data_IF_575187036714
#
_entry.id   IF_575187036714
#
_cell.length_a   1.000
_cell.length_b   1.000
_cell.length_c   1.000
_cell.angle_alpha   90.00
_cell.angle_beta   90.00
_cell.angle_gamma   90.00
#
_symmetry.space_group_name_H-M   'P 1'
#
loop_
_entity.id
_entity.type
_entity.pdbx_description
1 polymer ?
#
# COMPACT_ATOMS: atom_id res chain seq x y z
N UNK A 1 3.61 -3.49 22.61
CA UNK A 1 3.63 -2.96 21.28
C UNK A 1 2.83 -1.62 21.80
N UNK A 2 3.44 -0.24 20.82
CA UNK A 2 3.13 0.66 21.10
C UNK A 2 1.48 1.27 20.46
N UNK A 3 0.98 2.24 20.46
CA UNK A 3 -0.22 2.55 19.50
C UNK A 3 0.37 2.65 17.73
N UNK A 4 1.00 3.38 17.77
CA UNK A 4 1.50 3.07 16.57
C UNK A 4 2.20 1.87 15.36
N UNK A 5 2.54 0.89 15.97
CA UNK A 5 2.76 -0.35 15.80
C UNK A 5 1.33 -0.73 15.50
N UNK A 6 0.69 -0.68 16.34
CA UNK A 6 -1.15 -1.33 16.36
C UNK A 6 -1.73 -0.59 15.27
N UNK A 7 -1.61 0.82 14.83
CA UNK A 7 -2.46 1.29 13.72
C UNK A 7 -1.18 1.20 12.38
N UNK A 8 -0.18 0.44 12.35
CA UNK A 8 0.96 -0.27 11.63
C UNK A 8 0.27 -1.69 11.15
N UNK A 9 0.07 -2.65 12.17
CA UNK A 9 -0.52 -3.43 12.17
C UNK A 9 -2.06 -4.16 11.52
N UNK A 10 -2.59 -2.92 11.88
CA UNK A 10 -4.02 -2.71 11.08
C UNK A 10 -4.14 -2.47 10.00
N UNK A 11 -3.49 -1.81 9.62
CA UNK A 11 -3.48 -0.52 7.83
C UNK A 11 -2.73 -2.08 7.52
N UNK A 12 -1.39 -2.76 7.69
CA UNK A 12 -1.31 -4.20 7.07
C UNK A 12 -2.10 -4.72 6.92
N UNK A 13 -3.34 -5.04 7.78
CA UNK A 13 -3.95 -5.96 7.43
C UNK A 13 -5.18 -6.05 6.44
N UNK A 14 -5.50 -4.75 7.13
CA UNK A 14 -6.29 -4.17 5.62
C UNK A 14 -6.02 -3.67 4.55
N UNK A 15 -4.90 -3.49 4.19
CA UNK A 15 -4.23 -3.67 3.03
C UNK A 15 -4.24 -5.22 2.39
N UNK A 16 -3.63 -5.87 2.90
CA UNK A 16 -3.29 -7.20 2.46
C UNK A 16 -4.83 -8.17 2.00
N UNK A 17 -6.16 -7.77 3.06
CA UNK A 17 -6.98 -8.17 2.41
C UNK A 17 -7.94 -7.99 1.73
N UNK A 18 -7.71 -6.35 1.21
CA UNK A 18 -8.31 -5.46 0.46
C UNK A 18 -7.55 -5.58 -0.84
N UNK A 19 -6.02 -5.85 -0.72
CA UNK A 19 -5.63 -5.89 -2.03
C UNK A 19 -6.13 -6.66 -2.99
N UNK A 20 -6.66 -7.92 -3.31
CA UNK A 20 -7.14 -8.77 -4.20
C UNK A 20 -8.41 -7.84 -4.98
N UNK A 21 -8.92 -6.76 -4.14
CA UNK A 21 -9.91 -6.22 -4.55
C UNK A 21 -10.17 -4.74 -5.09
N UNK A 22 -8.89 -4.25 -4.99
CA UNK A 22 -8.44 -2.82 -5.27
C UNK A 22 -8.25 -3.09 -7.21
N UNK A 23 -8.64 -1.76 -7.89
CA UNK A 23 -8.26 -1.53 -9.10
C UNK A 23 -6.23 -1.80 -8.90
N UNK A 24 -5.71 -2.04 -9.50
CA UNK A 24 -4.62 -2.02 -10.23
C UNK A 24 -4.23 -0.86 -10.60
N UNK A 25 -4.98 0.27 -11.33
CA UNK A 25 -4.79 1.56 -11.31
C UNK A 25 -5.16 2.68 -9.93
N UNK A 26 -5.99 1.97 -9.41
CA UNK A 26 -5.62 2.81 -7.62
C UNK A 26 -4.55 2.78 -7.22
N UNK A 27 -4.16 1.33 -6.97
CA UNK A 27 -3.00 0.97 -6.43
C UNK A 27 -1.53 1.79 -7.50
N UNK A 28 -1.29 1.79 -8.33
CA UNK A 28 -0.40 2.45 -9.22
C UNK A 28 -0.44 4.06 -8.63
N UNK A 29 -1.84 4.69 -8.71
CA UNK A 29 -1.91 6.13 -8.40
C UNK A 29 -1.67 6.47 -6.40
N UNK A 30 -1.79 5.19 -6.27
CA UNK A 30 -1.53 5.64 -4.79
C UNK A 30 0.05 5.65 -4.74
N UNK A 31 0.73 4.87 -5.48
CA UNK A 31 1.91 4.53 -5.53
C UNK A 31 2.82 6.04 -5.94
N UNK A 32 1.95 6.39 -6.65
CA UNK A 32 2.71 7.85 -7.69
C UNK A 32 2.09 8.93 -6.85
N UNK A 33 1.09 9.00 -5.96
CA UNK A 33 1.04 10.18 -4.90
C UNK A 33 2.05 10.43 -3.69
N UNK A 34 2.33 8.67 -3.06
CA UNK A 34 2.90 8.84 -2.37
C UNK A 34 4.35 8.76 -2.25
N UNK A 35 4.69 9.20 -3.39
CA UNK A 35 6.17 9.47 -4.21
C UNK A 35 6.28 11.05 -4.44
N UNK A 36 5.13 11.48 -4.86
CA UNK A 36 5.10 12.99 -5.17
C UNK A 36 5.53 13.71 -3.44
N UNK A 37 4.57 13.12 -2.60
CA UNK A 37 4.76 13.48 -1.46
C UNK A 37 5.93 13.63 -0.42
N UNK A 38 6.79 12.80 -1.03
CA UNK A 38 8.33 12.12 -0.47
C UNK A 38 8.97 13.56 -0.99
N UNK A 39 9.05 14.25 -2.47
CA UNK A 39 9.49 15.21 -2.83
C UNK A 39 9.45 16.79 -2.02
N UNK A 40 8.58 16.93 -1.72
CA UNK A 40 8.06 18.17 -0.57
C UNK A 40 9.51 17.85 0.83
N UNK A 41 9.35 19.29 0.71
CA UNK A 41 9.56 19.76 2.61
C UNK A 41 8.88 19.09 3.17
N UNK A 42 8.78 17.68 4.08
CA UNK A 42 7.94 16.98 5.53
C UNK A 42 8.92 16.73 6.33
N UNK A 43 8.46 16.64 7.12
CA UNK A 43 9.04 16.15 8.51
C UNK A 43 9.29 14.68 8.39
N UNK A 44 10.10 14.10 9.30
CA UNK A 44 10.90 12.80 9.45
C UNK A 44 9.73 11.96 9.84
N UNK A 45 8.76 12.25 10.47
CA UNK A 45 7.44 11.42 10.83
C UNK A 45 6.97 10.91 9.86
N UNK A 46 6.63 12.43 8.88
CA UNK A 46 5.58 11.77 7.91
C UNK A 46 6.16 11.49 6.37
N UNK A 47 7.67 11.38 6.53
CA UNK A 47 8.57 10.32 5.55
C UNK A 47 8.51 8.95 6.15
N UNK A 48 8.77 8.86 7.08
CA UNK A 48 8.71 7.64 7.85
C UNK A 48 7.17 6.51 7.52
N UNK A 49 5.93 7.13 7.66
CA UNK A 49 5.29 7.03 7.55
C UNK A 49 4.52 6.46 5.90
N UNK A 50 5.30 7.69 5.05
CA UNK A 50 5.11 7.58 3.93
C UNK A 50 5.98 6.23 2.84
N UNK A 51 7.25 6.27 3.68
CA UNK A 51 8.13 4.95 3.18
C UNK A 51 7.31 3.63 3.86
N UNK A 52 6.72 3.81 4.72
CA UNK A 52 6.28 1.92 4.95
C UNK A 52 4.76 2.13 4.29
N UNK A 53 4.09 2.81 3.77
CA UNK A 53 3.04 2.85 2.95
C UNK A 53 3.55 2.20 1.85
N UNK A 54 4.51 2.73 1.30
CA UNK A 54 4.90 1.85 0.19
C UNK A 54 5.24 0.83 0.43
N UNK A 55 6.53 0.49 1.42
CA UNK A 55 6.61 -0.93 1.21
C UNK A 55 5.14 -2.09 1.25
N UNK A 56 4.09 -1.68 2.11
CA UNK A 56 3.11 -2.37 2.14
C UNK A 56 2.37 -2.59 0.85
N UNK A 57 1.87 -1.55 0.43
CA UNK A 57 1.37 -1.38 -1.21
C UNK A 57 2.48 -2.36 -1.98
N UNK A 58 4.04 -2.14 -2.06
CA UNK A 58 4.92 -2.96 -3.22
C UNK A 58 4.48 -4.94 -2.48
N UNK A 59 4.41 -5.04 -1.17
CA UNK A 59 4.73 -6.29 -0.70
C UNK A 59 3.11 -6.95 -1.28
N UNK A 60 1.85 -6.13 -0.94
CA UNK A 60 0.50 -6.73 -1.48
C UNK A 60 0.65 -7.05 -2.99
N UNK A 61 1.30 -5.96 -3.63
CA UNK A 61 1.35 -6.40 -5.29
C UNK A 61 1.91 -7.69 -5.29
N UNK A 62 3.41 -8.09 -4.42
CA UNK A 62 4.07 -9.31 -4.66
C UNK A 62 3.73 -9.96 -4.69
N UNK A 63 2.84 -10.15 -3.10
CA UNK A 63 1.86 -11.24 -2.65
C UNK A 63 0.75 -11.98 -3.88
N UNK A 64 0.20 -10.93 -4.52
CA UNK A 64 -1.03 -10.98 -5.63
C UNK A 64 -0.44 -10.59 -6.81
N UNK A 65 0.38 -10.51 -7.43
CA UNK A 65 0.66 -10.06 -8.54
C UNK A 65 1.29 -11.04 -9.50
N UNK A 66 0.84 -12.59 -8.87
CA UNK A 66 1.22 -13.80 -9.43
C UNK A 66 0.34 -14.00 -10.28
N UNK A 67 0.54 -14.97 -11.34
CA UNK A 67 -1.10 -15.23 -12.33
C UNK A 67 -1.77 -16.10 -11.77
N UNK A 68 -1.49 -16.82 -10.50
CA UNK A 68 -2.00 -17.75 -10.27
C UNK A 68 -3.10 -17.62 -8.66
N UNK A 69 -2.71 -16.81 -8.34
CA UNK A 69 -4.11 -16.14 -7.08
C UNK A 69 -4.59 -15.04 -7.28
N UNK A 70 -6.27 -15.28 -8.16
CA UNK A 70 -7.32 -14.92 -8.46
C UNK A 70 -6.81 -13.63 -9.66
N UNK A 71 -7.53 -13.79 -10.70
CA UNK A 71 -7.99 -12.82 -11.73
C UNK A 71 -8.50 -11.74 -10.69
N UNK A 72 -7.51 -10.74 -10.65
CA UNK A 72 -8.13 -9.45 -10.85
C UNK A 72 -8.86 -9.29 -11.09
N UNK A 73 -10.22 -8.77 -10.82
CA UNK A 73 -11.52 -9.09 -10.98
C UNK A 73 -11.32 -7.93 -12.48
N UNK A 74 -11.33 -8.72 -14.00
CA UNK A 74 -11.31 -7.73 -14.93
C UNK A 74 -12.83 -6.98 -14.81
N UNK A 75 -12.55 -5.35 -15.01
CA UNK A 75 -14.11 -4.92 -15.47
C UNK A 75 -14.69 -5.10 -16.57
N UNK A 76 -15.50 -6.15 -16.30
CA UNK A 76 -16.74 -6.32 -17.93
C UNK A 76 -18.05 -5.51 -16.95
#
# INVERSE_FOLDING_TARGET
MDELQQRILAAETVIIELTPWIDEGAVSDAVASIRAGLQGSISEDERIIRLQALELLQDGRRRYGGPEFGVWLRST
#
